data_IF_702576490029
#
_entry.id   IF_702576490029
#
_cell.length_a   1.000
_cell.length_b   1.000
_cell.length_c   1.000
_cell.angle_alpha   90.00
_cell.angle_beta   90.00
_cell.angle_gamma   90.00
#
_symmetry.space_group_name_H-M   'P 1'
#
loop_
_entity.id
_entity.type
_entity.pdbx_description
1 polymer ?
#
# COMPACT_ATOMS: atom_id res chain seq x y z
N UNK A 1 -17.84 20.57 -8.60
CA UNK A 1 -17.60 21.67 -8.69
C UNK A 1 -18.75 22.72 -7.89
N UNK A 2 -19.98 22.56 -8.36
CA UNK A 2 -20.92 23.51 -7.55
C UNK A 2 -21.17 22.38 -6.11
N UNK A 3 -20.97 21.27 -5.65
CA UNK A 3 -21.43 21.02 -4.14
C UNK A 3 -20.80 20.96 -3.01
N UNK A 4 -19.33 21.62 -3.40
CA UNK A 4 -18.84 21.98 -2.16
C UNK A 4 -18.68 23.70 -1.87
N UNK A 5 -19.38 24.60 -3.25
CA UNK A 5 -20.12 25.67 -3.21
C UNK A 5 -21.15 25.38 -1.83
N UNK A 6 -21.96 24.62 -2.01
CA UNK A 6 -23.34 24.40 -1.48
C UNK A 6 -22.85 24.38 0.04
N UNK A 7 -22.04 23.36 0.54
CA UNK A 7 -21.83 23.34 1.99
C UNK A 7 -21.15 23.99 2.59
N UNK A 8 -20.45 25.34 2.37
CA UNK A 8 -19.71 26.62 2.66
C UNK A 8 -21.06 27.64 2.81
N UNK A 9 -21.91 27.59 1.63
CA UNK A 9 -22.63 28.52 1.50
C UNK A 9 -24.05 28.02 2.70
N UNK A 10 -24.50 26.65 2.90
CA UNK A 10 -25.32 26.36 4.39
C UNK A 10 -24.60 26.88 5.66
N UNK A 11 -23.49 27.25 5.60
CA UNK A 11 -23.32 27.98 6.86
C UNK A 11 -22.97 29.65 7.01
N UNK A 12 -23.52 29.85 6.09
CA UNK A 12 -23.84 31.30 5.63
C UNK A 12 -24.83 31.70 5.31
N UNK A 13 -26.19 31.31 6.16
CA UNK A 13 -27.20 31.29 5.83
C UNK A 13 -27.78 33.00 4.84
N UNK A 14 -27.11 32.94 3.27
CA UNK A 14 -27.73 33.75 2.84
C UNK A 14 -29.03 33.50 1.75
N UNK A 15 -30.12 33.69 2.37
CA UNK A 15 -31.59 33.50 1.50
C UNK A 15 -31.71 35.19 0.76
N UNK A 16 -31.38 34.73 -0.65
CA UNK A 16 -32.13 35.85 -1.59
C UNK A 16 -33.30 36.29 -1.94
N UNK A 17 -34.03 36.57 -0.66
CA UNK A 17 -35.75 37.25 -1.43
C UNK A 17 -36.04 38.47 -0.46
N UNK A 18 -36.15 39.55 -1.20
CA UNK A 18 -37.02 40.97 -0.91
C UNK A 18 -35.92 41.93 -0.44
N UNK A 19 -35.92 43.30 -1.09
CA UNK A 19 -34.76 44.48 -1.55
C UNK A 19 -34.45 44.97 0.14
N UNK A 20 -33.43 45.05 0.32
CA UNK A 20 -32.69 45.55 0.98
C UNK A 20 -31.31 44.99 1.26
N UNK A 21 -30.07 45.80 1.07
CA UNK A 21 -28.70 45.81 0.82
C UNK A 21 -28.28 45.54 1.76
N UNK A 22 -28.20 44.09 2.61
CA UNK A 22 -27.58 43.53 3.75
C UNK A 22 -26.27 43.57 3.97
N UNK A 23 -26.20 44.88 4.96
CA UNK A 23 -24.73 45.28 5.43
C UNK A 23 -23.71 44.90 6.50
N UNK A 24 -24.17 44.20 6.82
CA UNK A 24 -23.51 42.99 7.82
C UNK A 24 -23.22 41.68 7.47
N UNK A 25 -21.62 41.41 7.64
CA UNK A 25 -21.32 39.89 7.67
C UNK A 25 -20.96 39.47 8.98
N UNK A 26 -21.69 38.92 9.81
CA UNK A 26 -21.61 38.38 11.02
C UNK A 26 -20.62 37.16 10.83
N UNK A 27 -18.97 37.75 11.82
CA UNK A 27 -18.61 36.89 12.03
C UNK A 27 -18.81 37.06 13.64
N UNK A 28 -18.86 35.66 14.11
CA UNK A 28 -19.76 35.59 14.99
C UNK A 28 -18.77 35.94 16.61
N UNK A 29 -17.50 35.78 16.52
CA UNK A 29 -16.66 37.02 17.50
C UNK A 29 -15.47 36.32 16.98
N UNK A 30 -14.71 38.23 17.39
CA UNK A 30 -13.11 38.00 17.32
C UNK A 30 -12.88 37.88 18.32
N UNK A 31 -11.87 37.89 19.15
CA UNK A 31 -11.26 37.81 20.82
C UNK A 31 -10.48 39.18 20.66
N UNK A 32 -11.37 40.27 20.97
CA UNK A 32 -10.57 41.48 21.18
C UNK A 32 -10.50 41.58 22.38
N UNK A 33 -9.91 40.63 23.58
CA UNK A 33 -9.34 40.59 24.47
C UNK A 33 -8.19 39.80 24.25
N UNK A 34 -7.68 39.74 22.76
CA UNK A 34 -6.30 39.51 22.68
C UNK A 34 -5.09 40.59 21.64
N UNK A 35 -6.26 41.39 21.18
CA UNK A 35 -5.44 42.57 21.07
C UNK A 35 -4.18 42.92 20.89
N UNK A 36 -4.40 43.56 22.20
CA UNK A 36 -2.76 44.11 22.69
C UNK A 36 -1.64 42.83 22.61
N UNK A 37 -1.88 41.62 22.85
CA UNK A 37 -0.73 40.66 22.57
C UNK A 37 -0.58 40.07 21.06
N UNK A 38 -1.45 40.49 19.96
CA UNK A 38 -1.40 40.65 18.40
C UNK A 38 -0.57 41.81 18.05
N UNK A 39 -0.39 42.61 18.81
CA UNK A 39 0.03 43.84 18.71
C UNK A 39 1.62 44.04 19.01
N UNK A 40 1.86 43.42 19.62
CA UNK A 40 3.00 42.73 20.69
C UNK A 40 3.51 41.52 19.70
N UNK A 41 3.19 41.23 18.81
CA UNK A 41 3.64 39.89 18.25
C UNK A 41 3.51 40.53 16.82
N UNK A 42 3.10 41.68 16.15
CA UNK A 42 3.26 41.60 14.96
C UNK A 42 4.89 42.98 15.34
N UNK A 43 5.02 43.65 16.73
CA UNK A 43 6.67 44.31 16.45
C UNK A 43 7.44 43.44 17.03
N UNK A 44 7.25 42.52 17.24
CA UNK A 44 8.11 41.28 17.82
C UNK A 44 8.25 40.65 16.23
N UNK A 45 7.24 40.16 15.55
CA UNK A 45 7.69 39.35 14.10
C UNK A 45 8.11 40.58 13.31
N UNK A 46 8.46 41.97 13.28
CA UNK A 46 8.65 42.59 12.01
C UNK A 46 10.29 42.95 12.28
N UNK A 47 10.58 42.69 13.62
CA UNK A 47 12.19 42.90 14.29
C UNK A 47 12.68 41.37 14.25
N UNK A 48 12.00 40.13 13.39
CA UNK A 48 11.93 39.05 13.60
C UNK A 48 12.71 38.97 12.23
N UNK A 49 11.62 39.58 11.11
CA UNK A 49 11.88 39.69 9.77
C UNK A 49 13.49 40.83 9.46
N UNK A 50 14.02 41.70 10.10
CA UNK A 50 15.25 41.92 9.78
C UNK A 50 16.37 41.46 10.26
N UNK A 51 16.04 40.76 11.25
CA UNK A 51 17.22 39.85 12.07
C UNK A 51 17.58 38.47 11.18
N UNK A 52 16.81 38.04 10.04
CA UNK A 52 16.49 36.46 9.80
C UNK A 52 16.81 36.58 8.27
N UNK A 53 17.62 36.06 8.00
CA UNK A 53 18.03 36.22 5.98
C UNK A 53 17.84 34.78 5.97
N UNK A 54 17.21 33.95 6.56
CA UNK A 54 17.29 32.10 6.14
C UNK A 54 15.89 32.42 6.09
N UNK A 55 15.86 31.51 4.50
CA UNK A 55 14.39 31.77 3.37
C UNK A 55 13.32 31.27 4.30
N UNK A 56 13.75 29.78 4.55
CA UNK A 56 12.11 28.80 5.27
C UNK A 56 11.77 30.21 6.55
N UNK A 57 12.81 30.39 7.27
CA UNK A 57 12.30 31.15 8.61
C UNK A 57 11.89 32.23 7.98
N UNK A 58 11.93 32.82 7.33
CA UNK A 58 12.02 34.40 6.58
C UNK A 58 10.23 34.28 6.33
N UNK A 59 10.24 33.04 5.54
CA UNK A 59 8.91 32.66 5.07
C UNK A 59 7.87 32.81 5.71
N UNK A 60 8.40 31.93 6.70
CA UNK A 60 7.17 31.16 8.27
C UNK A 60 7.20 32.84 9.06
N UNK A 61 8.01 33.61 8.88
CA UNK A 61 7.76 34.64 9.84
C UNK A 61 6.98 35.84 9.54
N UNK A 62 6.80 35.70 8.26
CA UNK A 62 6.55 36.45 7.09
C UNK A 62 5.05 36.41 6.63
N UNK A 63 4.94 35.39 6.49
CA UNK A 63 3.22 34.66 6.90
C UNK A 63 2.90 34.96 8.26
N UNK A 64 3.41 35.13 9.26
CA UNK A 64 2.84 35.35 10.56
C UNK A 64 2.21 36.61 10.74
N UNK A 65 3.58 37.41 10.33
CA UNK A 65 3.46 38.62 10.29
C UNK A 65 1.87 39.38 9.89
N UNK A 66 1.91 38.56 8.44
CA UNK A 66 0.34 39.13 7.79
C UNK A 66 -0.70 38.96 8.11
N UNK A 67 -0.54 37.51 8.81
CA UNK A 67 -1.45 37.00 9.69
C UNK A 67 -1.82 38.03 10.62
N UNK A 68 -1.03 37.87 11.43
CA UNK A 68 -1.52 39.62 12.83
C UNK A 68 -1.59 40.57 12.20
N UNK A 69 -1.43 41.04 11.17
CA UNK A 69 -1.70 42.72 10.42
C UNK A 69 -3.32 42.45 10.27
N UNK A 70 -3.53 41.31 9.40
CA UNK A 70 -4.86 41.34 8.91
C UNK A 70 -6.03 40.92 10.38
N UNK A 71 -5.31 39.61 10.97
CA UNK A 71 -6.39 39.98 12.12
C UNK A 71 -6.39 41.26 13.16
N UNK A 72 -5.44 42.14 12.99
CA UNK A 72 -5.52 43.42 13.97
C UNK A 72 -6.18 44.18 12.54
N UNK A 73 -6.51 44.69 11.46
CA UNK A 73 -6.98 45.07 11.01
C UNK A 73 -8.72 45.20 10.80
N UNK A 74 -8.92 43.33 11.24
CA UNK A 74 -10.48 43.10 11.29
C UNK A 74 -10.96 43.46 12.69
N UNK A 75 -9.99 43.38 13.37
CA UNK A 75 -10.51 43.63 15.24
C UNK A 75 -10.75 45.34 14.83
N UNK A 76 -10.01 46.00 14.28
CA UNK A 76 -10.27 47.78 14.41
C UNK A 76 -11.48 48.01 13.56
N UNK A 77 -11.55 47.12 12.58
CA UNK A 77 -12.81 47.16 11.67
C UNK A 77 -13.89 47.08 12.19
N UNK A 78 -14.37 46.15 13.17
CA UNK A 78 -15.36 45.47 13.99
C UNK A 78 -15.43 46.33 14.92
N UNK A 79 -14.53 47.31 15.80
CA UNK A 79 -14.68 48.32 16.39
C UNK A 79 -15.27 49.42 16.43
N UNK A 80 -14.58 49.58 14.92
CA UNK A 80 -14.69 51.14 14.16
C UNK A 80 -16.72 50.82 13.62
N UNK A 81 -16.78 49.56 13.60
CA UNK A 81 -17.88 49.22 13.05
C UNK A 81 -19.11 49.93 14.17
N UNK A 82 -19.01 49.29 15.83
CA UNK A 82 -19.42 48.96 16.71
C UNK A 82 -19.89 50.49 16.93
N UNK A 83 -18.71 51.43 16.87
CA UNK A 83 -19.24 52.85 17.83
C UNK A 83 -19.49 53.80 16.26
N UNK A 84 -19.47 53.48 15.02
CA UNK A 84 -19.88 54.21 14.30
C UNK A 84 -21.09 54.71 14.25
N UNK A 85 -21.67 55.81 14.17
CA UNK A 85 -23.07 56.54 13.76
C UNK A 85 -23.43 56.80 12.63
N UNK A 86 -22.30 57.13 11.68
CA UNK A 86 -21.90 57.58 9.97
C UNK A 86 -21.77 56.45 9.39
N UNK A 87 -22.93 56.31 8.47
CA UNK A 87 -22.85 54.93 7.75
C UNK A 87 -21.98 55.37 6.71
N UNK A 88 -21.22 56.50 6.21
CA UNK A 88 -19.64 56.64 5.70
C UNK A 88 -18.62 55.69 6.43
N UNK A 89 -18.55 55.56 7.54
CA UNK A 89 -17.55 55.13 8.51
C UNK A 89 -18.36 53.68 8.67
N UNK A 90 -19.31 53.18 8.64
CA UNK A 90 -19.57 51.95 8.46
C UNK A 90 -19.11 51.02 7.33
N UNK A 91 -19.47 51.60 5.79
CA UNK A 91 -19.23 51.23 4.65
C UNK A 91 -17.28 51.03 4.61
N UNK A 92 -16.71 51.56 5.38
CA UNK A 92 -15.29 52.07 5.12
C UNK A 92 -15.17 50.86 6.09
N UNK A 93 -15.63 50.58 7.63
CA UNK A 93 -14.85 49.61 8.38
C UNK A 93 -15.72 48.17 7.64
N UNK A 94 -16.79 47.94 7.07
CA UNK A 94 -17.24 46.63 6.20
C UNK A 94 -16.14 46.13 5.46
N UNK A 95 -15.41 47.19 4.73
CA UNK A 95 -14.92 46.76 3.23
C UNK A 95 -13.50 46.68 3.83
N UNK A 96 -12.85 47.37 5.11
CA UNK A 96 -12.06 46.67 5.76
C UNK A 96 -11.67 45.49 6.31
N UNK A 97 -13.13 45.48 6.98
CA UNK A 97 -12.94 43.68 7.71
C UNK A 97 -13.09 43.15 6.18
N UNK A 98 -13.94 42.65 5.06
CA UNK A 98 -13.78 41.91 3.87
C UNK A 98 -12.61 41.85 3.88
N UNK A 99 -11.55 43.05 3.78
CA UNK A 99 -9.91 42.49 2.97
C UNK A 99 -9.33 41.53 3.81
N UNK A 100 -9.66 42.15 5.15
CA UNK A 100 -8.88 40.82 6.16
C UNK A 100 -9.05 39.85 6.46
N UNK A 101 -10.68 39.65 6.18
CA UNK A 101 -11.36 38.55 6.06
C UNK A 101 -10.67 37.57 4.95
N UNK A 102 -10.50 38.29 3.70
CA UNK A 102 -10.23 37.91 2.26
C UNK A 102 -8.77 37.35 2.68
N UNK A 103 -7.46 38.28 3.11
CA UNK A 103 -6.13 38.11 3.06
C UNK A 103 -6.08 36.48 4.52
N UNK A 104 -7.02 36.37 5.15
CA UNK A 104 -7.09 35.52 5.78
C UNK A 104 -7.18 34.03 5.68
N UNK A 105 -8.03 34.38 4.83
CA UNK A 105 -8.50 32.81 3.78
C UNK A 105 -7.53 32.88 2.84
N UNK A 106 -6.62 33.84 2.28
CA UNK A 106 -5.49 33.40 1.37
C UNK A 106 -4.18 32.87 2.26
N UNK A 107 -4.04 33.83 3.24
CA UNK A 107 -3.00 32.98 4.29
C UNK A 107 -3.21 31.29 4.64
N UNK A 108 -4.03 30.85 4.94
CA UNK A 108 -4.59 29.75 4.58
C UNK A 108 -4.62 28.71 3.90
N UNK A 109 -5.13 29.23 2.95
CA UNK A 109 -4.16 28.40 1.62
C UNK A 109 -2.90 28.28 1.12
N UNK A 110 -2.10 29.64 1.30
CA UNK A 110 -0.97 29.85 1.39
C UNK A 110 0.02 28.70 2.09
N UNK A 111 -0.63 28.46 3.36
CA UNK A 111 -0.20 27.45 4.60
C UNK A 111 -0.35 26.40 4.25
N UNK A 112 -1.65 25.87 3.82
CA UNK A 112 -1.70 24.65 3.68
C UNK A 112 -0.66 23.71 2.50
N UNK A 113 -0.63 22.86 3.52
CA UNK A 113 1.15 21.74 2.71
C UNK A 113 0.05 20.62 1.78
N UNK A 114 -1.55 21.02 1.95
CA UNK A 114 -1.49 19.42 0.85
C UNK A 114 -2.39 20.53 -0.35
N UNK A 115 -2.30 21.48 -0.13
CA UNK A 115 -2.89 22.45 -1.45
C UNK A 115 -3.98 22.14 -2.21
N UNK A 116 -4.39 21.80 -1.02
CA UNK A 116 -6.46 21.28 -1.19
C UNK A 116 -6.90 20.55 -0.06
N UNK A 117 -8.13 20.85 0.25
CA UNK A 117 -9.69 20.20 1.01
C UNK A 117 -9.53 18.94 1.36
N UNK A 118 -9.18 18.34 2.71
CA UNK A 118 -9.08 17.03 2.80
C UNK A 118 -10.26 16.63 2.99
N UNK A 119 -11.02 15.31 2.30
CA UNK A 119 -11.93 14.78 2.53
C UNK A 119 -12.15 14.37 3.68
N UNK A 120 -12.78 14.37 4.57
CA UNK A 120 -13.17 13.95 6.12
C UNK A 120 -13.23 12.51 5.90
N UNK A 121 -14.98 12.25 5.48
CA UNK A 121 -14.87 10.70 4.83
C UNK A 121 -13.97 9.64 3.99
N UNK A 122 -13.25 10.15 3.15
CA UNK A 122 -12.35 9.22 2.33
C UNK A 122 -11.29 8.63 3.26
N UNK A 123 -10.77 9.70 4.37
CA UNK A 123 -9.34 9.61 4.88
C UNK A 123 -9.87 8.73 6.40
N UNK A 124 -10.74 9.01 6.54
CA UNK A 124 -11.57 7.80 7.83
C UNK A 124 -11.41 6.44 7.27
N UNK A 125 -12.38 6.34 6.22
CA UNK A 125 -12.51 5.60 5.77
C UNK A 125 -11.29 4.71 5.41
N UNK A 126 -10.50 4.54 4.86
CA UNK A 126 -9.22 3.92 4.94
C UNK A 126 -8.52 3.69 5.98
N UNK A 127 -8.48 4.76 6.84
CA UNK A 127 -8.09 4.34 8.24
C UNK A 127 -8.67 3.19 8.81
N UNK A 128 -10.15 3.63 9.00
CA UNK A 128 -10.67 2.17 9.25
C UNK A 128 -10.80 0.95 8.59
N UNK A 129 -10.43 0.84 7.22
CA UNK A 129 -10.13 -0.43 6.63
C UNK A 129 -8.65 -0.93 7.18
N UNK A 130 -7.67 -0.15 6.90
CA UNK A 130 -6.41 -0.63 7.51
C UNK A 130 -6.31 -0.87 9.21
N UNK A 131 -7.03 -0.18 9.90
CA UNK A 131 -7.17 -0.54 11.24
C UNK A 131 -7.49 -2.22 11.63
N UNK A 132 -8.82 -2.31 10.44
CA UNK A 132 -9.42 -3.54 10.40
C UNK A 132 -8.46 -4.73 9.99
N UNK A 133 -7.37 -4.53 8.68
CA UNK A 133 -6.83 -5.23 8.15
C UNK A 133 -5.19 -5.66 9.06
N UNK A 134 -5.04 -4.64 9.76
CA UNK A 134 -3.88 -4.51 10.67
C UNK A 134 -4.01 -5.13 12.49
N UNK A 135 -5.28 -5.31 12.97
CA UNK A 135 -6.02 -5.96 14.18
C UNK A 135 -6.14 -6.95 13.70
N UNK A 136 -6.48 -7.97 12.21
CA UNK A 136 -6.86 -8.98 11.85
C UNK A 136 -4.90 -9.73 11.98
N UNK A 137 -4.24 -9.08 11.51
CA UNK A 137 -2.44 -9.46 11.39
C UNK A 137 -2.02 -9.97 12.77
N UNK A 138 -2.45 -8.47 13.75
CA UNK A 138 -2.04 -8.76 14.89
C UNK A 138 -2.53 -10.10 15.51
N UNK A 139 -3.81 -10.44 15.52
CA UNK A 139 -4.47 -11.60 16.23
C UNK A 139 -3.63 -12.85 15.30
N UNK A 140 -3.77 -12.64 14.15
CA UNK A 140 -3.06 -13.63 13.44
C UNK A 140 -1.40 -13.86 13.77
N UNK A 141 -0.83 -13.47 14.81
CA UNK A 141 0.56 -13.07 14.96
C UNK A 141 0.60 -14.46 16.32
N UNK A 142 -0.48 -14.78 17.17
CA UNK A 142 -0.43 -15.50 18.01
C UNK A 142 -0.73 -17.19 17.30
N UNK A 143 -1.72 -16.86 16.66
CA UNK A 143 -1.95 -18.21 16.01
C UNK A 143 -0.86 -18.75 14.87
N UNK A 144 -0.12 -18.15 14.32
CA UNK A 144 0.48 -17.84 13.74
C UNK A 144 1.90 -18.38 13.39
N UNK A 145 2.84 -19.30 12.75
CA UNK A 145 4.25 -20.07 12.84
C UNK A 145 4.77 -18.75 11.64
N UNK A 146 4.47 -18.61 10.92
CA UNK A 146 4.67 -17.46 10.01
C UNK A 146 5.52 -16.31 10.52
N UNK A 147 6.29 -15.85 10.78
CA UNK A 147 6.49 -14.88 11.35
C UNK A 147 7.54 -14.20 10.46
N UNK A 148 7.80 -14.14 9.48
CA UNK A 148 8.32 -13.26 8.44
C UNK A 148 7.19 -12.71 7.57
N UNK A 149 6.25 -13.98 7.13
CA UNK A 149 5.53 -13.01 6.64
C UNK A 149 4.46 -12.40 7.60
N UNK A 150 4.21 -12.02 8.53
CA UNK A 150 3.13 -12.06 9.79
C UNK A 150 3.91 -10.26 10.22
N UNK A 151 5.10 -10.48 10.18
CA UNK A 151 6.33 -9.41 10.52
C UNK A 151 5.87 -8.04 9.50
N UNK A 152 5.96 -8.94 8.07
CA UNK A 152 6.47 -7.65 7.65
C UNK A 152 5.70 -7.27 6.48
N UNK A 153 4.06 -7.93 7.19
CA UNK A 153 2.81 -7.29 6.85
C UNK A 153 2.43 -6.33 8.13
N UNK A 154 2.48 -6.76 9.05
CA UNK A 154 1.91 -5.80 9.99
C UNK A 154 2.61 -4.53 10.26
N UNK A 155 4.00 -4.28 9.73
CA UNK A 155 5.11 -3.20 9.94
C UNK A 155 4.18 -2.52 8.05
N UNK A 156 3.71 -3.05 7.52
CA UNK A 156 3.38 -2.47 6.18
C UNK A 156 2.23 -1.62 6.30
N UNK A 157 1.33 -2.42 6.57
CA UNK A 157 -0.53 -2.31 7.04
C UNK A 157 -0.20 -1.16 8.58
N UNK A 158 1.02 -0.86 9.33
CA UNK A 158 1.20 -0.33 10.72
C UNK A 158 1.58 1.10 9.74
N UNK A 159 2.41 1.08 8.81
CA UNK A 159 3.16 2.18 8.11
C UNK A 159 1.24 2.84 7.44
N UNK A 160 0.89 1.94 6.40
CA UNK A 160 -0.65 2.48 6.05
C UNK A 160 -1.28 3.35 7.48
N UNK A 161 -2.05 2.51 7.93
CA UNK A 161 -2.70 3.59 9.03
C UNK A 161 -1.96 4.75 9.70
N UNK A 162 -0.48 4.74 10.37
CA UNK A 162 0.26 5.65 10.59
C UNK A 162 -0.03 7.04 9.50
N UNK A 163 -0.04 6.31 8.35
CA UNK A 163 0.05 7.30 7.02
C UNK A 163 -1.52 7.87 6.72
N UNK A 164 -2.39 7.06 7.25
CA UNK A 164 -4.01 7.70 7.18
C UNK A 164 -4.22 8.59 8.31
N UNK A 165 -3.84 7.93 9.85
CA UNK A 165 -3.88 9.13 11.01
C UNK A 165 -2.78 10.16 10.75
N UNK A 166 -1.86 10.28 10.28
CA UNK A 166 -1.21 11.60 9.77
C UNK A 166 -2.28 12.50 8.82
N UNK A 167 -3.05 12.14 7.42
CA UNK A 167 -4.05 12.82 7.44
C UNK A 167 -5.58 12.97 8.09
N UNK A 168 -5.60 12.21 8.94
CA UNK A 168 -6.66 12.57 10.20
C UNK A 168 -6.45 13.55 11.25
N UNK A 169 -5.36 13.46 11.26
CA UNK A 169 -4.50 14.57 12.35
C UNK A 169 -4.42 15.92 11.83
N UNK A 170 -4.13 15.81 10.55
CA UNK A 170 -4.03 17.09 9.78
C UNK A 170 -5.69 17.91 9.32
N UNK A 171 -6.85 17.23 10.00
CA UNK A 171 -7.86 17.94 9.98
C UNK A 171 -7.89 18.86 11.22
N UNK A 172 -7.11 18.90 11.89
CA UNK A 172 -7.38 20.13 12.89
C UNK A 172 -6.27 20.99 12.30
N UNK A 173 -5.11 21.03 11.84
CA UNK A 173 -4.43 22.08 11.04
C UNK A 173 -3.52 21.35 9.97
N UNK A 174 -3.67 21.56 8.98
CA UNK A 174 -3.51 21.50 7.42
C UNK A 174 -1.71 22.37 7.46
N UNK A 175 -1.57 22.75 8.16
CA UNK A 175 0.55 24.00 8.08
C UNK A 175 0.79 22.82 9.12
N UNK A 176 0.77 21.90 9.58
CA UNK A 176 1.39 21.11 10.73
C UNK A 176 2.30 20.14 9.82
N UNK A 177 3.52 20.54 9.69
CA UNK A 177 4.82 19.71 8.92
C UNK A 177 4.98 18.39 9.26
N UNK A 178 4.77 17.75 11.03
CA UNK A 178 4.93 16.80 11.27
C UNK A 178 3.79 15.87 10.96
N UNK A 179 2.35 16.11 10.76
CA UNK A 179 1.56 15.54 10.84
C UNK A 179 1.56 15.08 8.41
N UNK A 180 2.01 16.41 8.23
CA UNK A 180 2.22 16.05 6.97
C UNK A 180 3.57 15.16 6.40
N UNK A 181 4.76 15.00 7.33
CA UNK A 181 5.38 14.10 7.06
C UNK A 181 5.62 12.88 7.71
N UNK A 182 4.75 12.47 8.25
CA UNK A 182 3.88 11.43 8.85
C UNK A 182 2.80 10.52 7.60
N UNK A 183 2.13 11.24 7.36
CA UNK A 183 1.51 10.55 6.11
C UNK A 183 2.27 10.25 4.93
N UNK A 184 3.31 11.17 4.44
CA UNK A 184 3.98 10.77 3.58
C UNK A 184 5.32 10.01 3.47
N UNK A 185 5.67 9.60 4.42
CA UNK A 185 7.19 9.30 5.10
C UNK A 185 6.32 7.53 5.39
N UNK A 186 5.61 7.39 5.76
CA UNK A 186 4.64 6.10 6.10
C UNK A 186 4.33 5.48 4.80
N UNK A 187 3.02 6.12 3.87
CA UNK A 187 2.58 5.78 2.82
C UNK A 187 3.87 5.42 2.25
N UNK A 188 4.94 6.52 1.78
CA UNK A 188 6.02 5.79 0.96
C UNK A 188 6.90 4.05 1.67
N UNK A 189 6.83 4.44 2.58
CA UNK A 189 7.60 3.11 3.16
C UNK A 189 7.07 1.68 3.25
N UNK A 190 5.64 2.08 2.95
CA UNK A 190 4.70 0.82 3.49
C UNK A 190 4.59 -0.17 2.62
N UNK A 191 4.55 0.03 0.84
CA UNK A 191 4.63 -1.12 -0.41
C UNK A 191 5.43 -2.37 0.24
N UNK A 192 7.36 -1.32 0.46
CA UNK A 192 8.26 -2.24 0.43
C UNK A 192 8.18 -3.43 1.53
N UNK A 193 7.88 -2.96 2.25
CA UNK A 193 7.21 -4.17 3.49
C UNK A 193 6.25 -5.06 3.13
N UNK A 194 4.75 -4.68 2.50
CA UNK A 194 4.32 -5.70 2.07
C UNK A 194 4.44 -6.68 1.39
N UNK A 195 5.69 -5.76 0.22
CA UNK A 195 6.39 -6.67 -1.04
C UNK A 195 7.23 -7.55 -0.71
N UNK A 196 7.89 -7.35 0.68
CA UNK A 196 8.83 -8.22 1.07
C UNK A 196 7.90 -10.00 1.55
N UNK A 197 6.62 -9.87 2.17
CA UNK A 197 5.80 -10.98 2.48
C UNK A 197 5.27 -11.20 1.41
N UNK A 198 5.25 -10.99 0.23
CA UNK A 198 4.81 -11.38 -1.26
C UNK A 198 5.62 -12.38 -1.34
N UNK A 199 6.81 -11.99 -1.90
CA UNK A 199 8.35 -12.80 -1.98
C UNK A 199 8.88 -13.35 -1.43
N UNK A 200 8.39 -13.42 0.41
CA UNK A 200 8.36 -15.07 1.22
C UNK A 200 7.46 -15.39 0.91
N UNK A 201 6.51 -15.54 0.38
CA UNK A 201 4.82 -16.54 0.30
C UNK A 201 5.23 -17.06 -1.75
N UNK A 202 5.87 -16.45 -2.22
CA UNK A 202 6.57 -16.52 -3.27
C UNK A 202 7.92 -17.96 -3.52
N UNK A 203 8.79 -17.50 -2.60
CA UNK A 203 9.92 -18.60 -2.17
C UNK A 203 9.11 -20.29 -1.80
N UNK A 204 7.63 -19.93 -0.93
CA UNK A 204 6.95 -21.09 0.12
C UNK A 204 6.64 -21.86 -1.63
N UNK A 205 6.16 -21.14 -2.08
CA UNK A 205 5.06 -21.66 -3.26
C UNK A 205 6.22 -22.08 -4.48
N UNK A 206 7.39 -22.08 -4.62
CA UNK A 206 8.41 -22.61 -5.32
C UNK A 206 8.75 -23.67 -4.84
N UNK A 207 8.95 -23.92 -3.35
CA UNK A 207 8.87 -24.93 -2.92
C UNK A 207 8.16 -26.37 -2.85
N UNK A 208 7.00 -25.53 -2.11
CA UNK A 208 5.61 -26.44 -2.64
C UNK A 208 5.55 -27.50 -3.83
N UNK A 209 5.48 -26.69 -5.06
CA UNK A 209 5.78 -26.89 -6.40
C UNK A 209 6.63 -27.31 -6.37
N UNK A 210 7.78 -27.33 -6.35
CA UNK A 210 9.17 -28.46 -7.14
C UNK A 210 10.06 -26.80 -7.30
N UNK A 211 11.26 -27.11 -6.94
CA UNK A 211 12.38 -26.10 -7.33
C UNK A 211 12.56 -26.08 -9.00
N UNK A 212 12.04 -26.97 -10.06
CA UNK A 212 12.71 -27.24 -11.21
C UNK A 212 11.71 -26.13 -12.22
N UNK A 213 10.49 -25.82 -11.33
CA UNK A 213 9.50 -24.84 -12.66
C UNK A 213 10.00 -23.30 -11.85
N UNK A 214 10.99 -23.04 -11.25
CA UNK A 214 11.32 -22.08 -10.89
C UNK A 214 12.95 -21.52 -11.79
N UNK A 215 13.33 -20.02 -11.62
CA UNK A 215 14.12 -19.70 -12.68
C UNK A 215 15.06 -19.71 -11.46
N UNK A 216 14.87 -18.89 -10.60
CA UNK A 216 15.82 -18.79 -9.36
C UNK A 216 15.86 -19.72 -7.99
N UNK A 217 16.63 -19.82 -7.32
CA UNK A 217 16.38 -20.29 -6.02
C UNK A 217 14.91 -19.77 -4.81
N UNK A 218 14.89 -20.70 -4.71
CA UNK A 218 13.77 -20.31 -3.61
C UNK A 218 14.34 -19.07 -2.81
N UNK A 219 14.71 -18.47 -1.54
CA UNK A 219 15.20 -17.94 -1.00
C UNK A 219 15.80 -16.79 -2.09
N UNK A 220 16.81 -16.90 -3.07
CA UNK A 220 17.17 -15.85 -3.67
C UNK A 220 16.07 -14.77 -4.24
N UNK A 221 14.95 -15.13 -4.47
CA UNK A 221 13.64 -14.20 -4.63
C UNK A 221 13.23 -13.12 -3.41
N UNK A 222 13.32 -13.32 -2.41
CA UNK A 222 13.36 -12.90 -1.11
C UNK A 222 14.89 -11.87 -1.06
N UNK A 223 15.84 -13.04 -0.88
CA UNK A 223 16.77 -11.64 -0.74
C UNK A 223 17.28 -10.45 -1.51
N UNK A 224 17.33 -11.00 -3.51
CA UNK A 224 17.51 -10.04 -3.98
C UNK A 224 16.65 -8.99 -4.13
N UNK A 225 14.87 -9.14 -4.14
CA UNK A 225 14.00 -8.55 -4.08
C UNK A 225 13.92 -7.12 -3.28
N UNK A 226 13.77 -7.80 -2.01
CA UNK A 226 14.19 -7.13 -0.04
C UNK A 226 15.35 -6.23 -0.60
N UNK A 227 16.79 -6.84 -0.54
CA UNK A 227 17.57 -6.08 -0.83
C UNK A 227 17.11 -4.62 -1.99
N UNK A 228 17.17 -5.03 -2.97
CA UNK A 228 16.70 -3.94 -4.21
C UNK A 228 15.50 -2.70 -3.29
N UNK A 229 14.58 -3.45 -2.83
CA UNK A 229 14.09 -2.61 -1.91
C UNK A 229 14.47 -1.38 -0.92
N UNK A 230 15.35 -2.51 -0.36
CA UNK A 230 16.34 -1.61 0.75
C UNK A 230 16.61 -0.73 0.13
N UNK A 231 17.77 -0.54 -0.55
CA UNK A 231 18.76 0.32 -1.26
C UNK A 231 17.81 1.16 -1.92
N UNK A 232 16.68 0.96 -2.65
CA UNK A 232 15.53 1.99 -2.94
C UNK A 232 14.83 3.08 -1.93
N UNK A 233 14.86 2.18 -0.95
CA UNK A 233 14.56 3.12 0.35
C UNK A 233 15.87 3.92 1.13
N UNK A 234 16.46 3.79 1.02
CA UNK A 234 18.24 4.25 1.42
C UNK A 234 18.16 5.74 0.54
N UNK A 235 18.31 5.37 -0.65
CA UNK A 235 17.76 6.28 -1.91
C UNK A 235 17.32 7.30 -1.73
N UNK A 236 15.69 6.86 -1.32
CA UNK A 236 15.14 8.40 -0.46
C UNK A 236 14.66 8.81 0.19
N UNK A 237 15.50 8.12 1.09
CA UNK A 237 15.73 8.68 2.61
C UNK A 237 16.47 9.93 2.57
N UNK A 238 17.82 9.38 1.70
CA UNK A 238 18.55 10.21 1.38
C UNK A 238 18.80 11.04 0.85
N UNK A 239 17.95 11.25 -0.67
CA UNK A 239 17.01 12.23 -1.10
C UNK A 239 16.02 13.15 -0.86
N UNK A 240 15.23 12.68 -0.13
CA UNK A 240 14.39 13.23 0.97
C UNK A 240 14.89 14.79 1.95
N UNK A 241 16.38 13.72 2.66
CA UNK A 241 17.09 14.62 3.72
C UNK A 241 18.06 15.37 2.73
N UNK A 242 19.05 15.43 1.71
CA UNK A 242 19.19 16.57 1.01
C UNK A 242 18.20 17.65 0.57
N UNK A 243 16.75 17.14 -0.20
CA UNK A 243 16.18 18.47 -0.51
C UNK A 243 15.69 18.98 0.83
N UNK A 244 15.00 18.68 2.06
CA UNK A 244 14.87 19.14 3.21
C UNK A 244 15.99 20.12 3.44
N UNK A 245 17.22 19.74 3.52
CA UNK A 245 18.86 20.27 3.82
C UNK A 245 19.00 21.58 3.11
N UNK A 246 18.45 21.45 1.71
CA UNK A 246 18.07 22.17 0.36
C UNK A 246 17.66 23.54 1.03
N UNK A 247 16.54 22.75 0.80
CA UNK A 247 14.83 24.51 1.45
C UNK A 247 15.73 25.01 2.54
N UNK A 248 16.20 24.12 3.27
CA UNK A 248 16.89 24.83 4.81
C UNK A 248 17.77 25.91 3.97
N UNK A 249 18.40 25.69 3.73
CA UNK A 249 19.59 26.63 3.18
C UNK A 249 19.52 27.99 1.62
N UNK A 250 18.18 27.52 1.44
CA UNK A 250 17.76 28.50 0.43
C UNK A 250 18.30 27.95 -1.45
N UNK A 251 19.02 27.34 -0.84
CA UNK A 251 19.36 26.34 -2.29
C UNK A 251 18.28 25.88 -3.08
N UNK A 252 18.60 25.23 -4.28
CA UNK A 252 17.70 24.39 -5.38
C UNK A 252 17.28 22.66 -4.22
N UNK A 253 16.47 22.79 -4.44
CA UNK A 253 15.80 21.49 -3.46
C UNK A 253 15.49 20.45 -4.91
N UNK A 254 15.65 20.82 -6.13
CA UNK A 254 15.35 19.36 -6.77
C UNK A 254 16.57 18.24 -7.37
N UNK A 255 17.75 18.70 -7.04
CA UNK A 255 18.72 17.33 -7.17
C UNK A 255 18.51 16.16 -5.90
N UNK A 256 17.81 17.10 -4.56
CA UNK A 256 16.89 15.95 -3.58
C UNK A 256 15.77 15.54 -3.91
N UNK A 257 14.89 16.15 -4.61
CA UNK A 257 13.48 15.17 -4.89
C UNK A 257 13.91 14.50 -6.42
N UNK A 258 14.71 14.90 -7.27
CA UNK A 258 15.06 14.14 -8.29
C UNK A 258 16.11 12.58 -7.93
N UNK A 259 16.73 12.59 -6.73
CA UNK A 259 17.24 11.25 -5.67
C UNK A 259 16.40 10.45 -5.37
N UNK A 260 14.85 11.00 -4.66
CA UNK A 260 13.99 10.77 -4.01
C UNK A 260 13.35 9.59 -5.23
N UNK A 261 12.75 10.41 -6.56
CA UNK A 261 12.06 9.62 -7.95
C UNK A 261 12.70 8.83 -7.93
N UNK A 262 14.06 8.87 -8.80
CA UNK A 262 15.09 7.37 -8.63
C UNK A 262 15.42 6.37 -8.05
N UNK A 263 15.37 6.77 -6.32
CA UNK A 263 14.91 5.31 -5.87
C UNK A 263 13.58 4.68 -5.79
N UNK A 264 12.57 5.61 -6.17
CA UNK A 264 10.85 4.93 -6.60
C UNK A 264 11.05 4.46 -7.88
N UNK A 265 11.49 4.70 -8.86
CA UNK A 265 12.02 4.46 -10.50
C UNK A 265 12.23 2.92 -9.81
N UNK A 266 13.69 2.89 -9.58
CA UNK A 266 14.12 1.67 -8.73
C UNK A 266 13.77 0.69 -8.43
N UNK A 267 12.76 1.10 -7.54
CA UNK A 267 11.72 0.11 -6.91
C UNK A 267 11.04 -0.54 -8.00
N UNK A 268 10.46 0.22 -8.80
CA UNK A 268 9.27 -0.12 -9.77
C UNK A 268 9.92 -0.98 -11.09
N UNK A 269 11.39 -0.45 -11.58
CA UNK A 269 11.72 -1.84 -12.22
C UNK A 269 12.26 -3.02 -11.73
N UNK A 270 12.78 -2.88 -10.47
CA UNK A 270 12.45 -4.34 -9.33
C UNK A 270 11.40 -5.15 -9.47
N UNK A 271 9.99 -4.36 -9.12
CA UNK A 271 9.24 -4.89 -9.22
C UNK A 271 8.56 -5.32 -10.61
N UNK A 272 8.93 -4.23 -11.65
CA UNK A 272 8.99 -5.28 -13.11
C UNK A 272 9.63 -6.37 -13.53
N UNK A 273 10.57 -6.79 -12.84
CA UNK A 273 11.52 -7.80 -13.26
C UNK A 273 10.85 -9.25 -12.12
N UNK A 274 10.29 -9.12 -10.76
CA UNK A 274 9.74 -9.81 -10.20
C UNK A 274 8.28 -9.83 -10.75
N UNK A 275 7.80 -9.21 -11.38
CA UNK A 275 6.76 -9.67 -12.42
C UNK A 275 6.83 -10.92 -13.31
N UNK A 276 7.80 -10.63 -13.99
CA UNK A 276 8.10 -11.24 -15.28
C UNK A 276 8.75 -12.68 -14.38
N UNK A 277 9.57 -12.85 -13.24
CA UNK A 277 9.29 -13.98 -12.91
C UNK A 277 8.37 -14.80 -12.39
N UNK A 278 7.25 -14.30 -11.58
CA UNK A 278 6.11 -14.64 -11.32
C UNK A 278 5.58 -15.13 -12.22
N UNK A 279 4.99 -14.30 -13.65
CA UNK A 279 4.70 -14.90 -14.57
C UNK A 279 5.49 -16.29 -15.10
N UNK A 280 6.48 -15.83 -15.49
CA UNK A 280 7.49 -17.26 -15.75
C UNK A 280 7.19 -18.52 -15.34
N UNK A 281 7.10 -18.60 -13.87
CA UNK A 281 6.90 -19.37 -12.73
C UNK A 281 5.65 -19.75 -12.92
N UNK A 282 4.15 -19.36 -13.00
CA UNK A 282 3.00 -19.73 -13.79
C UNK A 282 2.85 -20.40 -15.04
N UNK A 283 3.75 -19.73 -15.83
CA UNK A 283 3.88 -20.64 -17.48
C UNK A 283 4.62 -22.21 -17.40
N UNK A 284 5.73 -21.93 -16.59
CA UNK A 284 6.25 -23.25 -16.19
C UNK A 284 5.10 -24.03 -15.37
N UNK A 285 4.59 -23.77 -14.29
CA UNK A 285 3.70 -24.34 -13.97
C UNK A 285 2.53 -24.85 -14.28
N UNK A 286 2.19 -24.22 -15.48
CA UNK A 286 0.96 -25.01 -16.04
C UNK A 286 0.68 -25.97 -17.37
N UNK A 287 2.19 -25.46 -18.01
CA UNK A 287 2.58 -25.61 -19.11
C UNK A 287 3.78 -26.30 -19.88
N UNK A 288 4.62 -26.35 -18.77
CA UNK A 288 5.57 -27.47 -19.51
C UNK A 288 5.72 -28.65 -19.26
N UNK A 289 4.75 -29.48 -18.45
CA UNK A 289 5.12 -30.74 -18.65
C UNK A 289 3.00 -31.45 -18.55
N UNK A 290 2.24 -30.62 -19.32
CA UNK A 290 0.70 -31.22 -19.38
C UNK A 290 0.77 -31.48 -20.75
N UNK A 291 -0.42 -32.26 -21.28
CA UNK A 291 -0.19 -32.08 -22.53
C UNK A 291 -1.95 -32.38 -22.62
N UNK A 292 -1.95 -32.03 -23.95
CA UNK A 292 -3.64 -32.16 -24.47
C UNK A 292 -3.68 -30.50 -24.76
N UNK A 293 -5.27 -30.16 -24.84
CA UNK A 293 -6.11 -28.85 -24.96
C UNK A 293 -5.50 -28.09 -23.85
N UNK A 294 -5.82 -28.02 -22.69
CA UNK A 294 -5.35 -27.01 -21.81
C UNK A 294 -3.84 -26.90 -22.05
N UNK A 295 -2.73 -27.77 -22.38
CA UNK A 295 -1.85 -27.30 -22.18
C UNK A 295 -1.02 -26.26 -23.29
N UNK A 296 -1.72 -26.06 -24.11
CA UNK A 296 -1.38 -24.77 -24.80
C UNK A 296 -1.82 -23.49 -24.22
N UNK A 297 -0.68 -22.63 -24.57
CA UNK A 297 -0.40 -21.01 -24.39
C UNK A 297 -1.20 -20.17 -25.05
N UNK A 298 -2.42 -20.17 -24.56
CA UNK A 298 -3.85 -19.18 -25.30
C UNK A 298 -4.19 -18.69 -23.50
N UNK A 299 -4.77 -17.10 -23.88
CA UNK A 299 -5.25 -16.28 -23.19
C UNK A 299 -6.93 -17.04 -22.08
N UNK A 300 -7.27 -17.64 -22.77
CA UNK A 300 -8.26 -18.45 -22.24
C UNK A 300 -8.04 -19.50 -21.36
N UNK A 301 -6.82 -20.07 -21.72
CA UNK A 301 -6.47 -21.21 -20.75
C UNK A 301 -5.84 -20.60 -19.68
N UNK A 302 -5.12 -19.68 -19.80
CA UNK A 302 -4.42 -18.91 -18.61
C UNK A 302 -5.79 -18.44 -17.74
N UNK A 303 -6.73 -17.85 -18.12
CA UNK A 303 -7.88 -17.49 -17.33
C UNK A 303 -8.32 -18.12 -16.55
N UNK A 304 -8.63 -19.87 -17.40
CA UNK A 304 -9.01 -21.03 -16.49
C UNK A 304 -8.43 -21.45 -15.89
N UNK A 305 -6.80 -21.31 -15.90
CA UNK A 305 -6.07 -21.88 -14.53
C UNK A 305 -6.16 -20.25 -13.47
N UNK A 306 -6.15 -19.10 -13.84
CA UNK A 306 -6.49 -18.22 -12.52
C UNK A 306 -7.75 -18.51 -11.93
N UNK A 307 -8.87 -18.76 -12.95
CA UNK A 307 -10.15 -18.67 -12.25
C UNK A 307 -10.83 -20.50 -10.96
N UNK A 308 -9.34 -21.05 -11.63
CA UNK A 308 -9.62 -22.29 -11.00
C UNK A 308 -10.81 -23.39 -11.66
N UNK A 309 -11.12 -23.49 -12.48
CA UNK A 309 -12.17 -24.30 -13.18
C UNK A 309 -12.55 -25.14 -13.22
N UNK A 310 -13.48 -26.19 -12.91
CA UNK A 310 -13.44 -27.71 -12.71
C UNK A 310 -12.52 -28.71 -13.98
N UNK A 311 -12.44 -27.98 -14.69
CA UNK A 311 -11.84 -28.90 -16.03
C UNK A 311 -9.90 -28.78 -15.57
N UNK A 312 -9.65 -27.02 -15.21
CA UNK A 312 -8.35 -27.68 -14.65
C UNK A 312 -7.96 -28.16 -13.28
N UNK A 313 -9.35 -28.28 -12.36
CA UNK A 313 -8.80 -29.20 -11.00
C UNK A 313 -8.44 -30.44 -11.83
N UNK A 314 -9.01 -31.36 -12.20
CA UNK A 314 -9.21 -32.35 -12.59
C UNK A 314 -7.73 -32.56 -13.93
N UNK A 315 -7.42 -31.79 -14.84
CA UNK A 315 -6.25 -31.29 -15.50
C UNK A 315 -4.72 -31.71 -14.42
N UNK A 316 -4.67 -30.50 -13.18
CA UNK A 316 -4.13 -30.56 -12.66
C UNK A 316 -3.79 -31.57 -11.95
N UNK A 317 -5.02 -32.53 -11.08
CA UNK A 317 -4.64 -33.63 -10.44
C UNK A 317 -4.22 -35.09 -11.60
N UNK A 318 -4.53 -34.98 -12.79
CA UNK A 318 -4.46 -35.68 -13.50
C UNK A 318 -2.83 -36.07 -14.02
N UNK A 319 -2.58 -34.64 -14.70
CA UNK A 319 -1.08 -34.63 -15.25
C UNK A 319 -0.25 -33.76 -15.04
N UNK A 320 -0.99 -32.86 -13.73
CA UNK A 320 0.73 -31.64 -12.87
C UNK A 320 0.76 -32.55 -11.39
N UNK A 321 -0.24 -32.70 -11.03
CA UNK A 321 0.85 -33.47 -9.77
C UNK A 321 1.61 -34.58 -9.83
N UNK A 322 1.66 -35.24 -10.51
CA UNK A 322 2.93 -36.51 -10.50
C UNK A 322 4.16 -35.71 -10.24
N UNK A 323 4.09 -34.44 -11.51
CA UNK A 323 5.49 -33.83 -11.04
C UNK A 323 6.17 -33.06 -10.40
N UNK A 324 4.75 -32.64 -9.34
CA UNK A 324 5.24 -31.93 -8.71
C UNK A 324 5.73 -32.10 -7.26
N UNK A 325 6.49 -31.49 -6.36
CA UNK A 325 6.97 -32.36 -4.88
C UNK A 325 6.20 -33.05 -4.09
N UNK A 326 6.13 -34.39 -4.18
CA UNK A 326 5.12 -35.56 -3.61
C UNK A 326 5.14 -35.03 -2.17
N UNK A 327 6.17 -34.37 -1.31
CA UNK A 327 6.03 -34.31 0.18
C UNK A 327 5.42 -33.07 0.59
N UNK A 328 4.92 -32.42 -0.12
CA UNK A 328 4.03 -31.08 0.20
C UNK A 328 2.26 -31.57 -0.88
N UNK A 329 2.23 -32.64 -0.94
CA UNK A 329 0.76 -33.44 -1.98
C UNK A 329 -0.26 -32.33 -0.42
N UNK A 330 -0.21 -32.59 0.78
CA UNK A 330 -1.71 -32.38 1.47
C UNK A 330 -1.43 -31.02 1.84
N UNK A 331 -0.80 -29.92 1.21
CA UNK A 331 -0.79 -28.46 0.89
C UNK A 331 -1.69 -28.13 -0.03
N UNK A 332 -1.36 -28.87 -1.40
CA UNK A 332 -1.92 -28.47 -2.63
C UNK A 332 -3.49 -28.87 -2.56
N UNK A 333 -3.73 -29.97 -2.10
CA UNK A 333 -5.22 -30.68 -2.37
C UNK A 333 -6.40 -29.43 -1.31
N UNK A 334 -5.68 -28.65 -0.42
CA UNK A 334 -6.54 -27.90 0.20
C UNK A 334 -7.00 -26.85 -0.43
N UNK A 335 -8.42 -26.75 -0.47
CA UNK A 335 -9.33 -25.83 -1.66
C UNK A 335 -8.86 -24.65 -1.62
N UNK A 336 -8.10 -24.09 -0.60
CA UNK A 336 -7.55 -22.33 -0.78
C UNK A 336 -6.24 -22.32 -1.44
N UNK A 337 -5.57 -23.19 -1.61
CA UNK A 337 -4.22 -22.93 -2.26
C UNK A 337 -4.93 -22.76 -3.98
N UNK A 338 -5.48 -23.55 -4.37
CA UNK A 338 -6.00 -23.49 -5.78
C UNK A 338 -5.69 -21.83 -6.23
N UNK A 339 -6.29 -21.19 -5.33
CA UNK A 339 -6.69 -19.69 -5.36
C UNK A 339 -5.47 -18.62 -5.41
N UNK A 340 -4.57 -19.14 -4.70
CA UNK A 340 -3.47 -18.32 -4.18
C UNK A 340 -2.94 -17.62 -5.26
N UNK A 341 -2.38 -18.40 -6.33
CA UNK A 341 -2.04 -17.89 -7.55
C UNK A 341 -2.79 -16.47 -7.97
N UNK A 342 -3.92 -16.58 -8.26
CA UNK A 342 -4.73 -15.74 -8.31
C UNK A 342 -4.62 -14.19 -7.09
N UNK A 343 -4.80 -14.96 -6.40
CA UNK A 343 -4.63 -14.11 -5.21
C UNK A 343 -3.37 -12.90 -4.79
N UNK A 344 -1.99 -13.40 -5.38
CA UNK A 344 -1.00 -13.05 -5.30
C UNK A 344 -0.23 -12.09 -6.30
N UNK A 345 -1.18 -12.56 -7.68
CA UNK A 345 -1.09 -11.84 -9.21
C UNK A 345 -1.75 -10.64 -8.75
N UNK A 346 -3.08 -10.49 -8.40
CA UNK A 346 -4.20 -9.39 -8.09
C UNK A 346 -2.94 -8.56 -7.12
N UNK A 347 -2.90 -9.22 -5.80
CA UNK A 347 -1.78 -8.29 -4.77
C UNK A 347 -0.62 -7.69 -5.28
N UNK A 348 -0.10 -8.29 -6.02
CA UNK A 348 1.42 -7.40 -6.90
C UNK A 348 0.81 -6.66 -7.80
N UNK A 349 -0.41 -7.00 -8.74
CA UNK A 349 -0.53 -5.77 -9.64
C UNK A 349 -0.86 -4.74 -8.80
N UNK A 350 -2.12 -5.12 -7.69
CA UNK A 350 -2.59 -3.78 -7.29
C UNK A 350 -1.18 -2.75 -6.66
N UNK A 351 -0.17 -3.76 -6.06
CA UNK A 351 1.29 -2.53 -5.58
C UNK A 351 1.67 -2.14 -6.50
N UNK A 352 2.12 -2.79 -7.64
CA UNK A 352 2.52 -2.48 -8.89
C UNK A 352 1.84 -1.01 -9.30
N UNK A 353 0.56 -0.71 -9.72
CA UNK A 353 0.06 0.49 -9.87
C UNK A 353 0.13 1.37 -9.01
N UNK A 354 0.09 1.52 -7.64
CA UNK A 354 0.36 2.42 -6.55
C UNK A 354 1.97 2.34 -6.84
N UNK A 355 2.67 1.91 -7.32
CA UNK A 355 4.56 1.89 -7.81
C UNK A 355 4.39 3.08 -8.81
N UNK A 356 3.94 2.46 -9.19
CA UNK A 356 3.64 3.82 -11.02
C UNK A 356 3.35 5.11 -10.31
N UNK A 357 1.78 5.09 -9.82
CA UNK A 357 1.30 6.21 -9.50
C UNK A 357 2.36 7.09 -8.47
N UNK A 358 3.18 6.33 -7.83
CA UNK A 358 3.88 7.32 -7.07
C UNK A 358 4.89 7.72 -7.79
N UNK A 359 5.73 7.44 -8.78
CA UNK A 359 6.32 7.59 -9.31
C UNK A 359 6.23 9.06 -10.10
N UNK A 360 4.97 8.60 -10.67
CA UNK A 360 4.15 9.81 -11.90
C UNK A 360 4.14 11.26 -11.12
N UNK A 361 3.28 11.01 -9.55
CA UNK A 361 2.99 11.48 -8.74
C UNK A 361 4.29 12.75 -8.65
N UNK A 362 5.47 11.72 -7.83
CA UNK A 362 7.05 12.57 -7.03
C UNK A 362 7.47 13.54 -8.69
N UNK A 363 7.23 12.97 -10.03
CA UNK A 363 7.92 13.38 -10.89
C UNK A 363 6.83 14.78 -11.53
N UNK A 364 5.34 15.00 -11.08
CA UNK A 364 5.23 16.40 -11.39
C UNK A 364 4.98 17.29 -10.11
N UNK A 365 5.21 16.92 -9.23
CA UNK A 365 6.09 17.38 -7.64
C UNK A 365 4.82 18.04 -7.33
N UNK A 366 5.23 19.16 -5.57
CA UNK A 366 4.61 18.98 -4.76
C UNK A 366 3.36 19.96 -5.23
N UNK A 367 3.19 20.02 -6.21
CA UNK A 367 1.94 21.41 -6.85
C UNK A 367 1.22 20.38 -8.11
N UNK A 368 1.74 19.33 -8.29
CA UNK A 368 1.28 18.61 -9.40
C UNK A 368 -0.30 18.48 -9.73
N UNK A 369 -1.21 17.96 -10.43
CA UNK A 369 -2.10 17.72 -10.45
C UNK A 369 -2.59 16.59 -9.58
N UNK A 370 -1.89 15.83 -9.66
CA UNK A 370 -2.16 14.27 -8.86
C UNK A 370 -1.89 14.54 -7.12
N UNK A 371 -1.38 15.31 -6.71
CA UNK A 371 -1.37 15.44 -5.34
C UNK A 371 -2.05 16.58 -5.41
N UNK A 372 -2.13 17.15 -5.65
CA UNK A 372 -3.78 18.21 -5.28
C UNK A 372 -5.08 17.89 -4.98
N UNK A 373 -4.98 16.64 -6.41
CA UNK A 373 -6.31 15.79 -6.22
C UNK A 373 -6.33 14.77 -5.53
N UNK A 374 -6.76 14.38 -4.25
CA UNK A 374 -7.42 13.56 -3.28
C UNK A 374 -7.64 12.13 -4.28
N UNK A 375 -8.74 12.18 -5.18
CA UNK A 375 -9.36 11.23 -5.34
C UNK A 375 -7.85 10.59 -5.84
N UNK A 376 -7.08 10.74 -6.55
CA UNK A 376 -6.08 9.65 -6.84
C UNK A 376 -5.24 8.82 -6.01
N UNK A 377 -4.95 9.88 -4.56
CA UNK A 377 -4.73 8.88 -3.34
C UNK A 377 -5.39 7.71 -3.38
N UNK A 378 -6.52 7.96 -3.32
CA UNK A 378 -7.63 7.25 -2.76
C UNK A 378 -8.11 5.63 -3.83
N UNK A 379 -7.84 6.65 -4.93
CA UNK A 379 -8.23 4.99 -6.33
C UNK A 379 -7.13 4.58 -6.28
N UNK A 380 -5.70 4.96 -6.27
CA UNK A 380 -4.28 4.50 -7.27
C UNK A 380 -3.53 4.47 -6.71
N UNK A 381 -3.67 4.34 -4.91
CA UNK A 381 -2.89 4.53 -3.56
C UNK A 381 -3.86 3.35 -2.63
N UNK A 382 -4.70 4.21 -2.09
CA UNK A 382 -5.09 3.37 -0.62
C UNK A 382 -6.07 2.69 -0.97
N UNK A 383 -6.70 2.15 -1.93
CA UNK A 383 -7.51 1.15 -2.34
C UNK A 383 -6.81 0.36 -3.06
N UNK A 384 -6.10 0.37 -3.55
CA UNK A 384 -4.20 -0.46 -4.24
C UNK A 384 -4.77 -1.41 -3.17
N UNK A 385 -3.74 -0.82 -1.90
CA UNK A 385 -3.29 -1.63 -0.94
C UNK A 385 -4.29 -2.34 0.00
N UNK A 386 -5.76 -1.70 -0.02
CA UNK A 386 -6.57 -1.91 0.55
C UNK A 386 -7.47 -3.63 0.06
N UNK A 387 -7.37 -3.45 -1.57
CA UNK A 387 -6.84 -4.72 -2.14
C UNK A 387 -6.45 -6.00 -1.81
N UNK A 388 -4.92 -5.11 -1.55
CA UNK A 388 -3.69 -6.45 -1.38
C UNK A 388 -4.23 -7.04 -0.03
N UNK A 389 -4.28 -5.87 1.13
CA UNK A 389 -4.74 -6.69 2.35
C UNK A 389 -5.40 -7.06 2.82
N UNK A 390 -7.15 -7.13 2.16
CA UNK A 390 -8.14 -7.68 1.90
C UNK A 390 -8.35 -9.13 1.77
N UNK A 391 -7.18 -9.72 0.60
CA UNK A 391 -6.99 -10.81 -0.32
C UNK A 391 -6.18 -11.42 0.90
N UNK A 392 -5.41 -10.88 1.27
CA UNK A 392 -4.50 -12.07 2.29
C UNK A 392 -5.54 -12.08 3.71
N UNK A 393 -6.31 -11.17 3.83
CA UNK A 393 -7.48 -12.11 5.28
C UNK A 393 -7.76 -13.38 4.94
N UNK A 394 -8.74 -13.85 4.08
CA UNK A 394 -9.26 -15.19 3.72
C UNK A 394 -7.64 -15.90 2.68
N UNK A 395 -6.67 -15.85 2.44
CA UNK A 395 -5.51 -16.39 1.96
C UNK A 395 -4.10 -15.83 3.02
N UNK A 396 -4.78 -15.86 4.16
CA UNK A 396 -3.07 -16.03 4.87
C UNK A 396 -2.81 -17.23 5.26
N UNK A 397 -1.90 -17.22 5.20
CA UNK A 397 -0.43 -18.64 5.46
C UNK A 397 -1.17 -19.59 5.95
N UNK A 398 -1.88 -19.45 7.44
CA UNK A 398 -2.42 -20.08 7.90
C UNK A 398 -3.31 -21.29 7.81
N UNK A 399 -4.32 -20.60 6.82
CA UNK A 399 -5.46 -20.86 5.83
C UNK A 399 -5.52 -21.72 4.26
N UNK A 400 -4.39 -21.23 3.81
CA UNK A 400 -4.23 -21.76 2.53
C UNK A 400 -2.36 -22.65 2.64
N UNK A 401 -1.93 -22.48 3.89
CA UNK A 401 -0.64 -23.34 3.57
C UNK A 401 -0.83 -24.31 4.99
N UNK A 402 -1.98 -24.12 6.24
CA UNK A 402 -1.73 -24.66 7.18
C UNK A 402 -0.74 -24.04 8.16
N UNK A 403 -1.70 -24.54 9.38
CA UNK A 403 -1.44 -23.76 10.90
C UNK A 403 0.15 -23.93 11.46
N UNK A 404 0.66 -25.05 10.75
CA UNK A 404 2.32 -25.40 11.17
C UNK A 404 3.08 -24.70 9.87
N UNK A 405 4.37 -24.31 10.19
CA UNK A 405 4.79 -23.75 8.90
C UNK A 405 6.19 -24.62 8.52
N UNK A 406 5.87 -25.70 8.14
CA UNK A 406 6.35 -27.05 7.20
C UNK A 406 7.38 -26.67 6.31
N UNK A 407 7.60 -25.35 5.77
CA UNK A 407 8.30 -24.96 4.98
C UNK A 407 9.28 -23.97 5.24
N UNK A 408 9.97 -24.78 5.95
CA UNK A 408 11.07 -23.58 7.20
C UNK A 408 12.05 -23.20 6.91
N UNK A 409 12.08 -21.78 6.75
CA UNK A 409 13.50 -21.03 6.36
C UNK A 409 14.82 -21.75 6.05
N UNK A 410 15.16 -22.27 7.27
CA UNK A 410 16.02 -23.50 7.07
C UNK A 410 16.44 -24.59 6.99
N UNK A 411 15.71 -24.91 6.49
CA UNK A 411 15.09 -26.00 5.50
C UNK A 411 15.51 -26.00 4.01
N UNK A 412 14.98 -24.98 3.89
CA UNK A 412 15.25 -24.14 2.30
C UNK A 412 16.56 -23.77 1.98
N UNK A 413 16.85 -23.37 3.24
CA UNK A 413 18.76 -22.47 2.92
C UNK A 413 19.66 -23.50 2.78
N UNK A 414 19.33 -25.09 3.64
CA UNK A 414 20.34 -26.34 3.44
C UNK A 414 20.22 -26.58 2.26
N UNK A 415 19.18 -26.55 1.23
CA UNK A 415 18.21 -27.65 0.41
C UNK A 415 17.89 -28.91 1.25
N UNK A 416 17.92 -29.25 2.21
CA UNK A 416 17.66 -30.59 2.52
C UNK A 416 16.41 -30.47 2.33
N UNK A 417 15.40 -30.24 1.47
CA UNK A 417 14.16 -30.64 0.79
C UNK A 417 14.46 -31.50 -0.37
N UNK A 418 15.28 -31.10 -1.16
CA UNK A 418 15.59 -31.79 -2.23
C UNK A 418 16.80 -33.46 -1.93
N UNK A 419 17.18 -33.00 -0.45
CA UNK A 419 17.99 -34.57 -0.27
C UNK A 419 16.90 -35.57 -0.14
N UNK A 420 15.97 -34.99 0.54
CA UNK A 420 14.56 -35.76 1.05
C UNK A 420 13.71 -36.17 -0.11
N UNK A 421 13.64 -34.95 -1.12
CA UNK A 421 12.52 -35.48 -2.17
C UNK A 421 13.42 -36.50 -3.14
N UNK A 422 14.68 -36.45 -3.67
CA UNK A 422 15.41 -37.96 -3.92
C UNK A 422 15.38 -38.77 -3.70
N UNK A 423 15.42 -38.75 -1.93
CA UNK A 423 15.68 -40.26 -1.22
C UNK A 423 14.17 -40.91 -1.76
N UNK A 424 12.86 -39.78 -1.54
CA UNK A 424 11.75 -40.39 -1.83
C UNK A 424 11.06 -40.47 -3.28
N UNK A 425 11.96 -40.00 -3.98
CA UNK A 425 12.25 -40.76 -5.80
C UNK A 425 12.97 -41.66 -6.21
N UNK A 426 13.96 -41.73 -5.45
CA UNK A 426 14.93 -43.30 -5.39
C UNK A 426 13.72 -44.43 -5.08
N UNK A 427 13.43 -44.19 -3.73
CA UNK A 427 12.84 -45.71 -3.41
C UNK A 427 11.30 -45.62 -4.29
N UNK A 428 10.66 -44.88 -4.32
CA UNK A 428 9.40 -44.99 -5.83
C UNK A 428 9.96 -45.28 -7.11
N UNK A 429 11.24 -44.83 -7.61
CA UNK A 429 11.77 -45.80 -8.82
C UNK A 429 12.19 -47.39 -8.61
N UNK A 430 13.11 -47.65 -7.44
CA UNK A 430 13.12 -48.61 -6.95
C UNK A 430 11.95 -50.02 -6.79
N UNK A 431 11.04 -48.78 -6.14
CA UNK A 431 10.08 -49.90 -6.00
C UNK A 431 9.16 -49.79 -7.85
N UNK A 432 8.79 -48.89 -8.19
CA UNK A 432 8.21 -49.17 -9.80
C UNK A 432 9.18 -50.42 -10.69
N UNK A 433 10.92 -50.26 -10.73
CA UNK A 433 11.66 -51.41 -10.95
C UNK A 433 11.37 -52.82 -10.36
N UNK A 434 10.88 -52.78 -9.48
CA UNK A 434 10.70 -53.87 -8.60
C UNK A 434 9.19 -54.58 -8.72
N UNK A 435 8.37 -54.16 -9.41
CA UNK A 435 7.10 -54.29 -10.17
C UNK A 435 7.11 -55.06 -11.53
N UNK A 436 8.06 -54.21 -12.51
CA UNK A 436 8.23 -54.02 -13.72
C UNK A 436 9.25 -55.53 -13.90
N UNK A 437 9.96 -55.90 -12.59
CA UNK A 437 10.65 -57.36 -12.48
C UNK A 437 9.80 -58.51 -12.33
N UNK A 438 9.11 -58.12 -11.63
CA UNK A 438 7.75 -59.43 -11.08
C UNK A 438 7.17 -59.44 -12.32
N UNK A 439 6.80 -58.87 -13.27
CA UNK A 439 5.67 -59.00 -14.53
C UNK A 439 6.40 -60.42 -15.83
N UNK A 440 7.61 -60.85 -15.60
CA UNK A 440 7.95 -61.44 -16.22
C UNK A 440 8.24 -63.06 -16.15
N UNK A 441 7.85 -63.88 -14.90
CA UNK A 441 7.40 -64.95 -14.83
C UNK A 441 6.48 -65.09 -14.04
N UNK A 442 5.17 -65.63 -15.14
CA UNK A 442 4.30 -65.99 -15.34
C UNK A 442 3.47 -66.83 -16.35
N UNK A 443 4.18 -67.32 -17.23
CA UNK A 443 3.51 -68.15 -18.47
C UNK A 443 2.66 -69.10 -18.24
N UNK A 444 1.90 -69.38 -18.44
CA UNK A 444 0.55 -70.49 -18.94
C UNK A 444 1.18 -71.94 -18.77
N UNK A 445 0.34 -72.63 -17.95
CA UNK A 445 0.23 -74.20 -18.56
C UNK A 445 -1.39 -74.55 -18.93
N UNK A 446 -2.09 -74.54 -19.21
CA UNK A 446 -3.71 -75.50 -19.11
C UNK A 446 -3.73 -76.60 -18.28
N UNK A 447 -5.34 -77.07 -18.10
CA UNK A 447 -6.43 -77.59 -17.92
C UNK A 447 -5.93 -79.14 -17.04
N UNK A 448 -6.60 -79.34 -16.18
CA UNK A 448 -7.51 -80.71 -16.07
C UNK A 448 -8.59 -80.88 -14.52
N UNK A 449 -9.44 -80.73 -14.73
CA UNK A 449 -10.66 -81.14 -13.97
C UNK A 449 -10.41 -82.63 -12.80
N UNK A 450 -10.66 -82.75 -11.97
CA UNK A 450 -11.70 -83.95 -11.58
C UNK A 450 -12.04 -83.60 -9.60
N UNK A 451 -12.94 -83.62 -9.05
CA UNK A 451 -13.50 -84.39 -8.23
C UNK A 451 -13.25 -83.79 -6.75
N UNK A 452 -14.23 -83.48 -6.23
CA UNK A 452 -14.29 -83.44 -4.58
C UNK A 452 -13.96 -84.42 -3.67
N UNK A 453 -14.21 -84.41 -2.36
CA UNK A 453 -13.49 -84.16 -1.20
C UNK A 453 -13.21 -85.71 0.15
N UNK A 454 -13.68 -85.15 1.23
CA UNK A 454 -12.77 -84.01 1.94
C UNK A 454 -11.87 -84.81 3.42
N UNK A 455 -11.38 -84.73 4.49
CA UNK A 455 -11.52 -84.74 5.59
C UNK A 455 -10.29 -84.03 5.99
N UNK A 456 -10.83 -83.04 7.58
CA UNK A 456 -10.82 -83.42 9.09
C UNK A 456 -9.28 -83.06 9.37
N UNK A 457 -9.20 -82.30 10.60
CA UNK A 457 -8.61 -82.63 11.64
C UNK A 457 -7.20 -81.91 11.78
N UNK A 458 -6.79 -81.15 12.73
CA UNK A 458 -6.78 -80.55 14.13
C UNK A 458 -6.95 -79.06 14.20
#
# INVERSE_FOLDING_TARGET
MDAVKSSFIEQLQYNPSTASITTVSTVTSIATSKASKVAADISSLSHAMETNTAPRLFRQIYLSYRGAQATMQAISAEEAMATATDSSVVAQASAALYNATVNLADLNVERNLYNTYLSRFGNVWYLTIFSIILAYLLLMLIKSRYWWFNITMICGYGLEWMGFLGRVLSFSDTSKMDYYLLQYVALTLAPAFIMAAIYFLFAQLVVIHGRSFSVLKPLWYSYFFVTCDVVSLLIQAGGGGAASAATNNGTDEKPGVNTMIAGIAFQVFSMTVFFIFWFEFLNRLWFRHGEGALAKRTPANIAKFFFNTKSVQNYREQQLEPYYNPGFAFIRHRKLFDWMPLAITVAVAAVYIRSIYRVVELAQGFSGYLIVHEVFLFVLDAMMISICGLIFLPFHPVWSLGTQQIVRLATIKKNEDEVNAKNVNSAHAEYVDDKDSQSVIFSMNPIQDTSTPPRELK
#
